data_IF_841686714265
#
_entry.id   IF_841686714265
#
_cell.length_a   1.000
_cell.length_b   1.000
_cell.length_c   1.000
_cell.angle_alpha   90.00
_cell.angle_beta   90.00
_cell.angle_gamma   90.00
#
_symmetry.space_group_name_H-M   'P 1'
#
loop_
_entity.id
_entity.type
_entity.pdbx_description
1 polymer ?
#
# COMPACT_ATOMS: atom_id res chain seq x y z
N UNK A 1 -12.61 -11.67 21.65
CA UNK A 1 -12.01 -11.99 20.34
C UNK A 1 -12.45 -13.24 19.96
N UNK A 2 -13.97 -12.99 19.20
CA UNK A 2 -15.10 -13.55 18.62
C UNK A 2 -14.26 -14.63 17.19
N UNK A 3 -14.88 -15.82 16.98
CA UNK A 3 -14.68 -16.52 16.35
C UNK A 3 -14.33 -15.97 14.94
N UNK A 4 -15.34 -15.02 14.45
CA UNK A 4 -15.76 -14.37 12.88
C UNK A 4 -14.82 -13.19 12.73
N UNK A 5 -13.84 -12.44 14.20
CA UNK A 5 -13.54 -11.77 13.92
C UNK A 5 -11.70 -12.79 13.70
N UNK A 6 -11.41 -13.83 13.76
CA UNK A 6 -10.58 -14.50 13.26
C UNK A 6 -10.36 -14.85 12.33
N UNK A 7 -11.28 -15.43 11.71
CA UNK A 7 -11.67 -16.05 9.98
C UNK A 7 -11.42 -14.77 9.04
N UNK A 8 -12.08 -13.42 9.47
CA UNK A 8 -11.74 -12.14 8.58
C UNK A 8 -10.10 -11.65 8.69
N UNK A 9 -9.70 -11.57 9.86
CA UNK A 9 -8.31 -11.44 9.64
C UNK A 9 -7.43 -12.59 9.14
N UNK A 10 -7.56 -13.82 8.76
CA UNK A 10 -6.99 -14.68 8.20
C UNK A 10 -7.38 -14.30 6.54
N UNK A 11 -9.03 -13.88 6.27
CA UNK A 11 -9.07 -14.20 4.91
C UNK A 11 -8.23 -12.50 4.42
N UNK A 12 -8.55 -11.73 4.82
CA UNK A 12 -7.61 -10.27 5.09
C UNK A 12 -5.92 -10.60 4.20
N UNK A 13 -5.51 -11.06 5.17
CA UNK A 13 -3.84 -11.34 5.29
C UNK A 13 -3.94 -12.22 3.87
N UNK A 14 -4.69 -13.33 3.57
CA UNK A 14 -5.03 -13.93 2.09
C UNK A 14 -4.57 -13.03 1.35
N UNK A 15 -5.88 -12.50 1.11
CA UNK A 15 -5.75 -11.59 0.38
C UNK A 15 -5.00 -10.35 -0.04
N UNK A 16 -4.08 -9.93 0.66
CA UNK A 16 -3.03 -8.93 0.91
C UNK A 16 -1.62 -9.97 0.16
N UNK A 17 -1.48 -10.96 0.64
CA UNK A 17 -0.11 -11.42 0.21
C UNK A 17 -0.60 -12.04 -0.92
N UNK A 18 -1.64 -11.98 -1.76
CA UNK A 18 -1.76 -12.33 -2.93
C UNK A 18 -1.95 -11.25 -4.10
N UNK A 19 -2.39 -10.24 -3.51
CA UNK A 19 -2.26 -8.90 -3.75
C UNK A 19 -0.34 -8.37 -4.09
N UNK A 20 0.05 -8.46 -2.80
CA UNK A 20 2.04 -8.50 -3.01
C UNK A 20 2.12 -9.57 -3.67
N UNK A 21 1.95 -10.60 -3.64
CA UNK A 21 2.59 -11.68 -5.62
C UNK A 21 1.87 -11.36 -6.14
N UNK A 22 1.43 -10.63 -7.07
CA UNK A 22 0.68 -9.98 -7.64
C UNK A 22 1.88 -8.75 -8.48
N UNK A 23 1.98 -7.61 -7.01
CA UNK A 23 3.10 -6.62 -7.69
C UNK A 23 4.26 -7.10 -8.17
N UNK A 24 4.62 -8.47 -7.18
CA UNK A 24 5.95 -9.18 -7.44
C UNK A 24 5.88 -9.74 -8.95
N UNK A 25 4.75 -10.43 -9.50
CA UNK A 25 4.75 -10.83 -10.93
C UNK A 25 4.99 -9.68 -12.27
N UNK A 26 3.77 -8.32 -11.66
CA UNK A 26 4.62 -7.40 -12.21
C UNK A 26 5.84 -6.74 -12.71
N UNK A 27 6.82 -6.65 -11.70
CA UNK A 27 7.88 -6.40 -11.42
C UNK A 27 8.76 -7.15 -12.49
N UNK A 28 8.44 -8.81 -12.13
CA UNK A 28 8.94 -9.82 -12.76
C UNK A 28 8.75 -9.51 -14.17
N UNK A 29 7.15 -8.98 -14.32
CA UNK A 29 7.08 -8.98 -16.04
C UNK A 29 8.02 -7.96 -16.94
N UNK A 30 7.81 -6.86 -16.21
CA UNK A 30 8.54 -5.64 -16.41
C UNK A 30 10.18 -6.40 -16.91
N UNK A 31 10.46 -7.17 -15.89
CA UNK A 31 11.90 -7.31 -16.23
C UNK A 31 12.34 -8.45 -17.48
N UNK A 32 11.68 -9.07 -17.80
CA UNK A 32 11.36 -9.99 -18.66
C UNK A 32 10.78 -9.63 -20.09
N UNK A 33 9.88 -8.02 -20.11
CA UNK A 33 9.61 -7.69 -21.15
C UNK A 33 8.16 -8.61 -21.58
N UNK A 34 7.56 -8.94 -20.57
CA UNK A 34 6.36 -9.70 -20.37
C UNK A 34 4.64 -8.62 -20.46
N UNK A 35 3.53 -9.25 -20.79
CA UNK A 35 2.91 -8.59 -20.33
C UNK A 35 2.54 -8.39 -18.51
N UNK A 36 1.55 -7.58 -18.21
CA UNK A 36 1.15 -7.52 -16.79
C UNK A 36 0.04 -8.60 -16.70
N UNK A 37 0.12 -9.24 -15.54
CA UNK A 37 -1.05 -10.02 -14.98
C UNK A 37 -2.52 -9.74 -14.70
N UNK A 38 -3.43 -9.75 -14.73
CA UNK A 38 -4.63 -9.76 -14.21
C UNK A 38 -4.74 -9.91 -12.77
N UNK A 39 -5.18 -8.83 -12.40
CA UNK A 39 -5.07 -8.64 -10.72
C UNK A 39 -5.84 -9.37 -10.03
N UNK A 40 -6.27 -10.25 -9.09
CA UNK A 40 -6.72 -11.11 -8.13
C UNK A 40 -7.88 -10.29 -7.85
N UNK A 41 -9.54 -11.65 -8.51
CA UNK A 41 -10.59 -10.73 -8.35
C UNK A 41 -11.10 -10.70 -6.37
N UNK A 42 -10.37 -11.66 -5.81
CA UNK A 42 -10.37 -12.03 -4.29
C UNK A 42 -10.52 -10.95 -4.10
N UNK A 43 -9.25 -10.05 -3.77
CA UNK A 43 -9.07 -8.96 -3.49
C UNK A 43 -10.27 -7.69 -3.39
N UNK A 44 -10.72 -7.68 -4.19
CA UNK A 44 -11.52 -6.25 -4.99
C UNK A 44 -12.83 -6.50 -4.06
N UNK A 45 -13.54 -7.54 -3.44
CA UNK A 45 -14.65 -7.60 -2.01
C UNK A 45 -14.26 -6.23 -1.04
N UNK A 46 -15.21 -5.91 -0.65
CA UNK A 46 -15.05 -4.67 0.25
C UNK A 46 -14.73 -5.40 1.63
N UNK A 47 -14.70 -6.62 1.60
CA UNK A 47 -14.42 -6.83 3.28
C UNK A 47 -13.08 -7.36 3.38
N UNK A 48 -12.32 -7.02 2.49
CA UNK A 48 -10.94 -6.98 2.37
C UNK A 48 -10.75 -5.17 2.27
N UNK A 49 -9.44 -5.14 3.38
CA UNK A 49 -8.84 -3.87 3.76
C UNK A 49 -8.13 -3.21 2.92
N UNK A 50 -7.86 -3.44 1.85
CA UNK A 50 -7.38 -3.28 1.00
C UNK A 50 -8.50 -2.47 -0.21
N UNK A 51 -9.59 -3.24 -0.51
CA UNK A 51 -10.08 -3.00 -1.10
C UNK A 51 -11.26 -1.45 -0.01
N UNK A 52 -11.12 -1.81 0.55
CA UNK A 52 -12.60 -0.56 1.83
C UNK A 52 -11.63 0.69 1.71
N UNK A 53 -9.92 0.60 1.62
CA UNK A 53 -9.19 1.66 1.67
C UNK A 53 -9.27 2.48 0.74
N UNK A 54 -9.11 1.50 -0.73
CA UNK A 54 -9.00 2.26 -2.18
C UNK A 54 -9.90 3.23 -1.93
N UNK A 55 -11.51 2.39 -1.76
CA UNK A 55 -12.35 2.84 -1.72
C UNK A 55 -12.72 4.21 -1.18
N UNK A 56 -12.33 4.35 -0.30
CA UNK A 56 -12.84 5.36 0.95
C UNK A 56 -11.45 6.61 0.61
N UNK A 57 -10.41 5.95 0.70
CA UNK A 57 -9.41 7.36 -0.13
C UNK A 57 -9.59 8.12 -1.64
N UNK A 58 -10.58 6.87 -2.51
CA UNK A 58 -10.63 6.83 -4.14
C UNK A 58 -9.27 7.07 -4.72
N UNK A 59 -8.93 5.75 -4.40
CA UNK A 59 -7.29 5.80 -4.82
C UNK A 59 -7.83 5.06 -6.58
N UNK A 60 -6.99 5.62 -7.70
CA UNK A 60 -7.03 4.75 -8.43
C UNK A 60 -6.30 3.64 -8.48
N UNK A 61 -6.02 2.38 -10.19
CA UNK A 61 -5.77 0.97 -9.45
C UNK A 61 -4.76 1.42 -9.91
N UNK A 62 -3.96 2.53 -10.25
CA UNK A 62 -2.27 2.61 -10.55
C UNK A 62 -2.01 3.29 -8.83
N UNK A 63 -2.52 4.35 -8.09
CA UNK A 63 -2.33 4.70 -6.86
C UNK A 63 -2.20 3.51 -5.67
N UNK A 64 -3.61 2.36 -6.24
CA UNK A 64 -3.22 1.12 -5.36
C UNK A 64 -2.19 0.66 -5.24
N UNK A 65 -1.73 0.36 -6.54
CA UNK A 65 -0.30 -0.98 -7.14
C UNK A 65 0.82 -0.36 -6.43
N UNK A 66 0.90 1.37 -6.05
CA UNK A 66 1.99 2.00 -5.53
C UNK A 66 1.88 1.41 -3.91
N UNK A 67 0.63 1.68 -3.61
CA UNK A 67 0.25 1.69 -2.22
C UNK A 67 0.91 -0.27 -1.82
N UNK A 68 0.76 -0.92 -2.68
CA UNK A 68 1.47 -2.56 -2.64
C UNK A 68 2.53 -2.46 -2.95
N UNK A 69 3.15 -1.69 -4.28
CA UNK A 69 4.34 -1.61 -3.77
C UNK A 69 5.12 -1.86 -2.47
N UNK A 70 4.61 -0.24 -2.36
CA UNK A 70 5.48 -0.30 -0.69
C UNK A 70 5.13 -1.37 0.47
N UNK A 71 4.34 -1.81 0.33
CA UNK A 71 3.27 -3.20 1.23
C UNK A 71 4.81 -4.22 1.28
N UNK A 72 4.83 -4.85 -0.22
CA UNK A 72 5.70 -5.40 -0.40
C UNK A 72 7.22 -5.42 -0.54
N UNK A 73 7.78 -4.01 -0.32
CA UNK A 73 8.71 -3.66 0.51
C UNK A 73 8.94 -3.82 1.72
N UNK A 74 7.74 -3.60 2.38
CA UNK A 74 7.68 -3.99 4.25
C UNK A 74 7.76 -4.99 4.66
N UNK A 75 6.97 -5.88 3.92
CA UNK A 75 6.89 -7.38 4.45
C UNK A 75 7.41 -8.61 3.83
N UNK A 76 8.37 -8.28 2.86
CA UNK A 76 8.78 -9.38 1.92
C UNK A 76 10.12 -9.13 1.76
N UNK A 77 11.18 -9.90 3.28
CA UNK A 77 12.54 -9.59 2.52
C UNK A 77 13.42 -9.77 0.98
N UNK A 78 12.69 -10.12 0.30
CA UNK A 78 12.92 -10.45 -0.83
C UNK A 78 12.90 -9.24 -1.93
N UNK A 79 11.94 -8.08 -1.76
CA UNK A 79 11.59 -7.39 -2.58
C UNK A 79 12.98 -6.17 -3.13
N UNK A 80 13.67 -6.22 -1.75
CA UNK A 80 14.91 -5.01 -2.32
C UNK A 80 15.81 -5.59 -3.38
N UNK A 81 16.19 -6.89 -3.18
CA UNK A 81 16.83 -7.62 -4.65
C UNK A 81 16.06 -7.97 -5.89
N UNK A 82 14.88 -7.54 -5.67
CA UNK A 82 14.35 -8.12 -6.78
C UNK A 82 14.30 -6.74 -7.44
N UNK A 83 13.70 -5.26 -6.74
CA UNK A 83 13.77 -4.08 -6.97
C UNK A 83 15.37 -3.42 -7.98
N UNK A 84 16.38 -3.80 -7.11
CA UNK A 84 17.67 -3.45 -7.65
C UNK A 84 17.92 -4.07 -8.96
N UNK A 85 17.34 -5.32 -9.47
CA UNK A 85 17.42 -6.16 -10.83
C UNK A 85 16.42 -5.44 -11.26
N UNK A 86 15.44 -5.00 -11.30
CA UNK A 86 14.37 -4.73 -12.58
C UNK A 86 15.04 -3.32 -12.62
N UNK A 87 15.66 -2.34 -11.55
CA UNK A 87 16.16 -1.16 -12.05
C UNK A 87 17.64 -1.36 -12.90
N UNK A 88 17.95 -2.14 -12.75
CA UNK A 88 19.17 -2.86 -13.50
C UNK A 88 20.41 -2.53 -12.60
N UNK A 89 20.36 -1.20 -11.09
CA UNK A 89 21.00 -0.61 -10.42
C UNK A 89 21.12 -1.39 -8.77
N UNK A 90 22.06 -2.00 -8.30
CA UNK A 90 22.21 -2.75 -6.65
C UNK A 90 22.23 -1.18 -5.95
N UNK A 91 22.07 -0.25 -5.78
CA UNK A 91 21.78 0.99 -5.05
C UNK A 91 20.39 1.58 -5.14
N UNK A 92 19.49 1.02 -6.25
CA UNK A 92 18.04 1.36 -6.27
C UNK A 92 17.20 -0.04 -5.13
N UNK A 93 17.39 -0.48 -4.77
CA UNK A 93 16.84 -1.46 -3.83
C UNK A 93 15.15 -0.91 -3.06
N UNK A 94 14.91 -0.10 -3.66
CA UNK A 94 13.74 0.50 -3.11
C UNK A 94 12.67 0.90 -3.93
N UNK A 95 11.44 1.15 -3.46
CA UNK A 95 10.34 1.94 -4.47
C UNK A 95 10.66 3.27 -4.77
N UNK A 96 10.05 3.64 -5.97
CA UNK A 96 10.00 4.83 -6.33
C UNK A 96 8.88 4.81 -7.30
N UNK A 97 8.36 6.33 -7.32
CA UNK A 97 7.45 6.89 -8.63
C UNK A 97 7.76 6.31 -10.29
N UNK A 98 9.48 6.57 -10.43
CA UNK A 98 10.04 6.09 -11.97
C UNK A 98 9.84 4.33 -11.33
N UNK A 99 10.21 4.40 -11.19
CA UNK A 99 9.83 2.14 -11.07
C UNK A 99 8.25 2.34 -11.37
N UNK A 100 7.60 2.65 -10.30
CA UNK A 100 6.22 2.24 -10.71
C UNK A 100 5.63 2.81 -11.60
N UNK A 101 5.92 4.39 -12.26
CA UNK A 101 5.80 4.48 -13.65
C UNK A 101 6.09 3.84 -14.81
N UNK A 102 7.25 2.56 -14.77
CA UNK A 102 7.46 1.93 -15.57
C UNK A 102 7.54 0.14 -15.27
N UNK A 103 7.06 -0.01 -14.35
CA UNK A 103 6.80 -1.28 -13.53
C UNK A 103 5.42 -1.89 -12.98
N UNK A 104 4.62 -0.96 -13.01
CA UNK A 104 3.10 -1.30 -12.83
C UNK A 104 2.33 -1.18 -14.17
N UNK A 105 0.66 -1.24 -14.30
CA UNK A 105 0.34 -1.28 -15.33
C UNK A 105 -0.44 0.19 -14.81
N UNK A 106 -1.15 0.47 -16.00
CA UNK A 106 -2.08 1.61 -16.02
C UNK A 106 -1.66 3.47 -15.70
N UNK A 107 0.09 3.61 -15.46
CA UNK A 107 1.02 4.42 -15.17
C UNK A 107 0.44 5.50 -15.63
N UNK A 108 0.20 6.39 -14.45
CA UNK A 108 -0.28 8.30 -14.76
C UNK A 108 0.69 9.17 -14.09
N UNK A 109 0.90 10.16 -14.49
CA UNK A 109 2.11 11.21 -14.09
C UNK A 109 1.18 12.00 -12.76
N UNK A 110 0.33 11.51 -12.98
CA UNK A 110 -0.45 12.91 -11.57
C UNK A 110 -0.57 12.28 -10.20
N UNK A 111 0.65 11.30 -10.35
CA UNK A 111 1.26 10.86 -8.57
C UNK A 111 2.21 11.76 -8.00
N UNK A 112 2.58 12.66 -9.07
CA UNK A 112 3.60 13.86 -8.79
C UNK A 112 2.93 15.03 -8.31
N UNK A 113 1.26 15.10 -8.47
CA UNK A 113 0.72 16.09 -8.02
C UNK A 113 0.58 16.18 -6.46
N UNK A 114 0.78 17.42 -5.69
CA UNK A 114 0.85 17.65 -4.16
C UNK A 114 -0.62 16.76 -3.70
N UNK A 115 -1.46 17.07 -4.49
CA UNK A 115 -3.31 16.59 -4.03
C UNK A 115 -3.32 15.27 -4.57
N UNK A 116 -2.34 14.60 -5.01
CA UNK A 116 -2.38 13.06 -5.17
C UNK A 116 -2.85 12.13 -3.98
N UNK A 117 -3.81 11.77 -4.05
CA UNK A 117 -4.68 10.95 -2.48
C UNK A 117 -3.35 10.15 -1.80
N UNK A 118 -2.56 9.40 -2.38
CA UNK A 118 -1.60 8.81 -2.05
C UNK A 118 -0.67 9.81 -0.74
N UNK A 119 -0.55 10.89 -1.51
CA UNK A 119 0.56 12.16 -0.54
C UNK A 119 -0.66 12.91 0.82
N UNK A 120 -1.38 13.41 -0.22
CA UNK A 120 -2.82 14.04 0.73
C UNK A 120 -3.02 13.52 2.18
N UNK A 121 -3.71 12.12 1.80
CA UNK A 121 -3.51 11.22 3.18
C UNK A 121 -2.90 10.65 3.82
N UNK A 122 -1.13 10.79 3.50
CA UNK A 122 0.01 10.10 4.06
C UNK A 122 0.03 8.52 4.27
N UNK A 123 -0.77 8.29 2.92
CA UNK A 123 -0.67 7.04 2.55
C UNK A 123 0.68 6.33 2.71
N UNK A 124 1.37 7.25 1.86
CA UNK A 124 3.06 6.62 2.18
C UNK A 124 3.93 8.20 2.11
N UNK A 125 5.23 7.63 2.39
CA UNK A 125 5.89 8.78 2.45
C UNK A 125 7.20 8.77 1.44
N UNK A 126 7.45 10.19 1.15
CA UNK A 126 8.32 10.55 0.05
C UNK A 126 9.24 10.83 1.23
N UNK A 127 10.03 10.12 0.77
CA UNK A 127 11.55 10.36 1.15
C UNK A 127 12.30 11.78 0.83
N UNK A 128 12.16 12.75 1.72
CA UNK A 128 12.82 14.01 1.63
C UNK A 128 14.61 14.14 1.17
N UNK A 129 15.05 14.46 0.17
CA UNK A 129 16.67 14.31 -0.33
C UNK A 129 16.92 14.52 -1.76
N UNK A 130 16.08 13.53 -2.66
CA UNK A 130 16.58 13.16 -3.41
C UNK A 130 15.23 13.98 -4.94
N UNK A 131 15.25 14.15 -5.97
CA UNK A 131 13.94 14.20 -6.79
C UNK A 131 12.95 13.54 -6.43
N UNK A 132 11.38 13.99 -6.51
CA UNK A 132 10.52 13.76 -6.19
C UNK A 132 9.80 12.53 -7.01
N UNK A 133 10.55 12.26 -8.18
CA UNK A 133 10.61 10.78 -8.81
C UNK A 133 11.45 9.80 -8.61
N UNK A 134 12.64 10.17 -7.90
CA UNK A 134 13.31 9.29 -7.41
C UNK A 134 13.42 8.97 -6.15
N UNK A 135 13.03 9.77 -5.30
CA UNK A 135 13.01 9.59 -3.50
C UNK A 135 12.21 8.07 -3.34
N UNK A 136 13.47 7.59 -2.44
CA UNK A 136 12.50 6.49 -1.53
C UNK A 136 10.83 6.49 -1.60
N UNK A 137 9.92 5.84 -1.42
CA UNK A 137 9.23 5.57 -1.31
C UNK A 137 8.33 4.47 -0.20
N UNK A 138 7.63 4.88 1.06
CA UNK A 138 7.77 4.02 2.14
C UNK A 138 6.39 4.48 1.91
N UNK A 139 5.36 3.15 2.81
CA UNK A 139 4.08 3.25 3.45
C UNK A 139 4.32 3.10 5.03
N UNK A 140 3.13 4.10 5.25
CA UNK A 140 2.66 4.91 6.64
C UNK A 140 2.93 3.37 7.62
N UNK A 141 3.27 3.61 8.69
CA UNK A 141 3.04 2.34 9.56
C UNK A 141 1.65 2.09 9.85
N UNK A 142 0.83 2.96 10.48
CA UNK A 142 -0.84 3.28 10.33
C UNK A 142 -1.11 1.77 9.91
N UNK A 143 -0.90 2.99 8.45
CA UNK A 143 -1.72 1.92 6.99
C UNK A 143 -1.65 0.54 7.02
N UNK A 144 -0.05 0.49 7.17
CA UNK A 144 0.01 -1.15 7.27
C UNK A 144 0.20 -1.85 8.28
N UNK A 145 0.00 -1.80 9.53
CA UNK A 145 -0.78 -2.04 10.43
C UNK A 145 -2.16 -2.17 10.17
N UNK A 146 -2.84 -1.02 9.73
CA UNK A 146 -4.24 -1.20 9.48
C UNK A 146 -4.60 -2.66 8.36
N UNK A 147 -3.75 -2.76 6.99
CA UNK A 147 -3.75 -3.84 6.24
C UNK A 147 -2.89 -5.10 6.94
N UNK A 148 -2.75 -5.06 7.29
CA UNK A 148 -2.30 -6.17 8.51
C UNK A 148 -3.27 -7.00 9.18
N UNK A 149 -4.48 -5.92 9.60
CA UNK A 149 -5.21 -6.15 10.26
C UNK A 149 -5.36 -6.54 11.70
N UNK A 150 -4.19 -5.89 12.17
CA UNK A 150 -3.07 -5.45 13.46
C UNK A 150 -4.48 -4.05 13.67
N UNK A 151 -4.46 -4.03 14.95
CA UNK A 151 -5.53 -3.00 15.66
C UNK A 151 -4.53 -1.64 15.57
N UNK A 152 -5.06 -1.20 15.01
CA UNK A 152 -4.31 0.64 14.88
C UNK A 152 -4.78 1.31 15.96
N UNK A 153 -4.21 1.48 16.67
CA UNK A 153 -4.82 2.61 18.01
C UNK A 153 -3.72 3.77 18.28
N UNK A 154 -4.21 4.81 17.82
CA UNK A 154 -3.40 6.06 17.74
C UNK A 154 -4.05 6.00 19.71
N UNK A 155 -2.42 5.45 20.29
CA UNK A 155 -2.54 5.73 22.04
C UNK A 155 -2.01 7.13 22.00
N UNK A 156 -1.86 8.14 20.95
CA UNK A 156 -2.09 9.73 21.91
C UNK A 156 -3.04 10.18 21.55
N UNK A 157 -4.38 9.67 20.32
CA UNK A 157 -5.59 10.12 20.69
C UNK A 157 -6.55 9.05 21.58
N UNK A 158 -6.10 8.24 22.17
CA UNK A 158 -6.55 7.45 23.89
C UNK A 158 -6.35 9.10 24.82
N UNK A 159 -5.42 9.82 24.62
CA UNK A 159 -5.42 10.96 25.66
C UNK A 159 -6.21 12.07 25.38
N UNK A 160 -6.55 11.95 23.72
CA UNK A 160 -6.82 13.39 23.17
C UNK A 160 -8.58 12.89 23.30
N UNK A 161 -8.95 12.08 22.87
CA UNK A 161 -10.72 11.63 23.26
C UNK A 161 -10.86 11.79 25.09
N UNK A 162 -11.49 12.53 25.00
CA UNK A 162 -12.56 12.79 26.22
C UNK A 162 -13.75 12.28 25.70
N UNK A 163 -13.81 10.91 26.14
CA UNK A 163 -15.47 10.72 25.95
C UNK A 163 -16.62 11.08 26.49
N UNK A 164 -17.05 12.06 25.85
CA UNK A 164 -18.45 13.07 26.80
C UNK A 164 -19.15 11.76 27.46
N UNK A 165 -19.70 11.52 28.76
CA UNK A 165 -20.58 10.68 29.49
C UNK A 165 -21.91 10.80 28.54
N UNK A 166 -22.96 10.16 28.02
CA UNK A 166 -23.83 10.06 26.98
C UNK A 166 -24.97 11.05 28.00
N UNK A 167 -24.87 11.58 28.93
CA UNK A 167 -25.58 12.76 29.69
C UNK A 167 -26.02 13.89 28.99
N UNK A 168 -25.35 14.30 28.16
CA UNK A 168 -25.94 15.43 27.59
C UNK A 168 -26.55 15.74 26.05
N UNK A 169 -27.69 14.28 26.45
CA UNK A 169 -29.03 14.62 25.00
C UNK A 169 -30.12 14.44 26.30
N UNK A 170 -30.65 15.72 26.91
CA UNK A 170 -31.82 16.22 27.57
C UNK A 170 -32.36 17.20 27.02
#
# INVERSE_FOLDING_TARGET
MTILSVEQKSLNINALLQAVQWIRQCLSAKRDGKEFPSFPQEVNTDAIFLAHLTRKFQLSTFERNILLLCVGMAIDPTFPELLAQVQGNSKLAYPTFSLALTALPEPHWSILSTENPLKLWQLIEVDTGLSPTTAPLKIDECILCYLLGEKTFDEQLKSFVNFLPDEVLS
#
